data_IF_858732112226
#
_entry.id   IF_858732112226
#
_cell.length_a   1.000
_cell.length_b   1.000
_cell.length_c   1.000
_cell.angle_alpha   90.00
_cell.angle_beta   90.00
_cell.angle_gamma   90.00
#
_symmetry.space_group_name_H-M   'P 1'
#
loop_
_entity.id
_entity.type
_entity.pdbx_description
1 polymer ?
#
# COMPACT_ATOMS: atom_id res chain seq x y z
N UNK A 1 -15.28 47.27 10.51
CA UNK A 1 -15.40 47.31 12.10
C UNK A 1 -13.61 47.66 12.91
N UNK A 2 -13.43 47.89 14.05
CA UNK A 2 -12.16 48.43 14.27
C UNK A 2 -11.69 47.75 15.42
N UNK A 3 -10.62 47.02 15.54
CA UNK A 3 -10.61 45.97 16.25
C UNK A 3 -10.57 46.27 18.05
N UNK A 4 -10.87 47.39 18.11
CA UNK A 4 -11.43 47.51 19.45
C UNK A 4 -13.16 47.05 20.01
N UNK A 5 -13.46 47.66 18.70
CA UNK A 5 -15.04 46.78 18.75
C UNK A 5 -15.25 45.10 19.22
N UNK A 6 -13.93 44.28 18.57
CA UNK A 6 -14.53 43.28 19.20
C UNK A 6 -13.82 42.72 20.09
N UNK A 7 -13.23 43.12 20.83
CA UNK A 7 -12.72 42.97 22.17
C UNK A 7 -13.91 43.27 23.54
N UNK A 8 -14.73 43.94 22.90
CA UNK A 8 -15.94 44.19 24.23
C UNK A 8 -17.05 43.26 23.83
N UNK A 9 -17.27 41.57 23.07
CA UNK A 9 -17.87 40.67 22.69
C UNK A 9 -17.31 39.58 22.83
N UNK A 10 -16.55 39.46 23.84
CA UNK A 10 -15.72 38.11 23.92
C UNK A 10 -16.60 37.62 25.38
N UNK A 11 -17.28 36.78 25.33
CA UNK A 11 -17.51 36.29 26.79
C UNK A 11 -16.79 36.21 27.59
N UNK A 12 -16.52 36.46 29.02
CA UNK A 12 -15.13 36.41 29.79
C UNK A 12 -15.56 34.86 29.99
N UNK A 13 -14.27 34.13 30.03
CA UNK A 13 -13.73 32.71 30.28
C UNK A 13 -14.46 32.68 31.83
N UNK A 14 -15.58 31.43 32.11
CA UNK A 14 -16.12 31.20 33.71
C UNK A 14 -14.87 30.86 34.44
N UNK A 15 -15.17 31.73 35.63
CA UNK A 15 -13.92 31.19 36.66
C UNK A 15 -13.72 29.93 36.88
N UNK A 16 -14.44 28.93 37.01
CA UNK A 16 -14.72 27.30 37.00
C UNK A 16 -13.54 26.66 36.34
N UNK A 17 -13.43 27.14 34.78
CA UNK A 17 -11.95 27.10 33.72
C UNK A 17 -11.33 27.45 33.90
N UNK A 18 -11.02 28.74 34.86
CA UNK A 18 -9.20 29.31 35.10
C UNK A 18 -8.83 28.72 36.36
N UNK A 19 -9.92 28.44 37.15
CA UNK A 19 -9.11 27.06 38.17
C UNK A 19 -9.07 25.90 37.85
N UNK A 20 -9.68 25.14 37.19
CA UNK A 20 -9.68 23.81 36.87
C UNK A 20 -7.97 24.06 36.21
N UNK A 21 -7.81 24.90 35.22
CA UNK A 21 -6.53 24.81 34.33
C UNK A 21 -5.12 25.29 35.03
N UNK A 22 -5.39 26.14 36.67
CA UNK A 22 -4.24 26.67 37.61
C UNK A 22 -3.97 25.06 38.35
N UNK A 23 -5.01 24.28 38.70
CA UNK A 23 -5.15 23.49 39.50
C UNK A 23 -4.43 22.07 39.04
N UNK A 24 -4.50 21.87 37.60
CA UNK A 24 -3.84 21.11 36.70
C UNK A 24 -2.46 21.17 36.09
N UNK A 25 -2.32 22.72 35.98
CA UNK A 25 -0.61 23.08 35.72
C UNK A 25 -0.14 22.90 36.87
N UNK A 26 -0.81 23.33 38.56
CA UNK A 26 0.00 23.04 39.57
C UNK A 26 0.05 21.89 40.28
N UNK A 27 -0.92 20.73 39.32
CA UNK A 27 -0.66 19.54 39.82
C UNK A 27 1.02 18.47 38.89
N UNK A 28 1.23 18.91 37.49
CA UNK A 28 1.71 18.72 36.76
C UNK A 28 2.93 19.26 37.08
N UNK A 29 3.51 20.34 37.87
CA UNK A 29 4.67 21.30 38.00
C UNK A 29 5.20 20.43 39.64
N UNK A 30 4.05 19.62 40.38
CA UNK A 30 4.61 19.14 41.42
C UNK A 30 5.28 17.90 41.52
N UNK A 31 4.37 17.44 40.40
CA UNK A 31 5.39 15.97 40.10
C UNK A 31 6.47 15.45 39.43
N UNK A 32 7.24 17.07 39.00
CA UNK A 32 8.35 17.12 38.06
C UNK A 32 9.71 17.00 39.55
N UNK A 33 10.47 16.16 39.97
CA UNK A 33 11.88 16.55 40.25
C UNK A 33 12.70 16.85 39.30
N UNK A 34 12.97 18.19 39.14
CA UNK A 34 13.88 18.74 38.97
C UNK A 34 14.95 18.37 39.22
N UNK A 35 15.72 17.86 37.89
CA UNK A 35 17.53 17.10 37.69
C UNK A 35 17.51 18.43 37.11
N UNK A 36 18.76 19.59 37.88
CA UNK A 36 19.67 20.60 36.73
C UNK A 36 20.22 19.99 36.16
N UNK A 37 19.95 20.19 35.07
CA UNK A 37 20.13 19.77 33.30
C UNK A 37 21.64 20.97 33.32
N UNK A 38 22.49 20.89 32.55
CA UNK A 38 23.51 21.60 32.33
C UNK A 38 23.01 22.35 30.63
N UNK A 39 23.40 23.79 30.94
CA UNK A 39 23.03 24.79 29.72
C UNK A 39 23.20 24.07 28.26
N UNK A 40 22.69 23.33 27.39
CA UNK A 40 22.88 23.13 26.15
C UNK A 40 22.21 24.25 25.07
N UNK A 41 23.02 24.75 24.41
CA UNK A 41 22.92 26.18 23.38
C UNK A 41 22.07 25.46 22.81
N UNK A 42 20.30 25.56 22.37
CA UNK A 42 19.63 24.76 21.85
C UNK A 42 20.07 26.05 19.98
N UNK A 43 19.98 25.23 19.03
CA UNK A 43 19.89 25.44 17.89
C UNK A 43 18.98 26.21 17.27
N UNK A 44 18.27 27.34 16.74
CA UNK A 44 17.09 27.73 16.37
C UNK A 44 16.35 27.33 15.54
N UNK A 45 16.47 26.03 15.25
CA UNK A 45 15.43 25.29 14.48
C UNK A 45 14.99 24.31 15.73
N UNK A 46 15.53 24.13 16.51
CA UNK A 46 15.18 22.86 18.19
C UNK A 46 14.01 24.32 18.55
N UNK A 47 14.35 25.48 18.78
CA UNK A 47 13.65 26.44 19.50
C UNK A 47 12.25 26.81 18.25
N UNK A 48 12.06 26.44 17.23
CA UNK A 48 10.81 26.58 16.34
C UNK A 48 10.28 25.32 16.58
N UNK A 49 10.59 24.38 16.36
CA UNK A 49 10.07 23.02 16.88
C UNK A 49 9.19 23.10 17.65
N UNK A 50 9.69 23.48 18.93
CA UNK A 50 9.17 23.34 20.81
C UNK A 50 8.12 24.69 20.39
N UNK A 51 8.33 25.81 19.90
CA UNK A 51 7.17 26.94 19.40
C UNK A 51 6.13 26.60 18.91
N UNK A 52 5.97 25.72 17.91
CA UNK A 52 5.01 24.99 17.02
C UNK A 52 4.25 24.17 17.75
N UNK A 53 4.99 23.29 18.49
CA UNK A 53 3.78 22.36 19.49
C UNK A 53 3.50 23.02 20.58
N UNK A 54 3.38 24.50 20.84
CA UNK A 54 2.82 25.33 21.62
C UNK A 54 1.59 26.23 21.26
N UNK A 55 1.43 26.67 19.74
CA UNK A 55 0.68 27.12 18.97
C UNK A 55 -0.52 26.41 18.00
N UNK A 56 -0.45 25.06 18.88
CA UNK A 56 -1.92 24.07 18.15
C UNK A 56 -3.29 24.41 19.05
N UNK A 57 -2.87 24.75 20.47
CA UNK A 57 -4.10 24.76 21.37
C UNK A 57 -5.26 25.71 20.95
N UNK A 58 -4.77 26.70 20.42
CA UNK A 58 -5.54 27.94 20.24
C UNK A 58 -6.01 28.51 19.05
N UNK A 59 -6.60 27.46 17.99
CA UNK A 59 -7.50 27.81 17.19
C UNK A 59 -9.16 27.41 16.09
N UNK A 60 -9.23 26.95 18.19
CA UNK A 60 -11.30 26.87 17.35
C UNK A 60 -11.89 27.68 17.81
N UNK A 61 -12.36 29.22 16.76
CA UNK A 61 -13.01 30.26 17.09
C UNK A 61 -13.46 30.60 15.86
N UNK A 62 -14.69 30.31 15.19
CA UNK A 62 -15.74 31.10 14.81
C UNK A 62 -15.75 30.61 13.25
N UNK A 63 -16.73 29.43 12.36
CA UNK A 63 -17.53 30.28 12.36
C UNK A 63 -19.00 29.59 12.69
N UNK A 64 -19.36 29.57 13.71
CA UNK A 64 -20.95 29.44 14.57
C UNK A 64 -21.94 29.99 13.52
N UNK A 65 -22.18 29.28 12.10
CA UNK A 65 -23.87 29.36 11.93
C UNK A 65 -23.77 27.83 12.39
N UNK A 66 -25.39 27.34 12.42
CA UNK A 66 -25.85 26.47 13.13
C UNK A 66 -25.63 24.98 12.13
N UNK A 67 -24.43 24.80 12.44
CA UNK A 67 -23.79 23.43 12.11
C UNK A 67 -24.03 22.65 13.18
N UNK A 68 -25.08 21.52 12.49
CA UNK A 68 -25.33 20.02 13.61
C UNK A 68 -24.42 18.95 13.98
N UNK A 69 -23.13 18.92 13.34
CA UNK A 69 -22.39 18.39 13.69
C UNK A 69 -20.75 18.66 13.62
N UNK A 70 -19.94 18.52 13.83
CA UNK A 70 -18.33 19.26 14.03
C UNK A 70 -17.15 17.88 14.06
N UNK A 71 -16.24 18.38 13.16
CA UNK A 71 -15.00 17.60 12.93
C UNK A 71 -14.47 17.52 14.32
N UNK A 72 -13.60 16.32 15.30
CA UNK A 72 -12.70 16.11 16.13
C UNK A 72 -11.92 15.63 15.67
N UNK A 73 -10.27 15.99 16.62
CA UNK A 73 -9.03 15.48 16.43
C UNK A 73 -8.38 15.00 17.67
N UNK A 74 -8.55 14.31 18.15
CA UNK A 74 -7.63 14.12 19.17
C UNK A 74 -6.17 12.99 19.11
N UNK A 75 -5.43 13.81 19.94
CA UNK A 75 -3.48 13.03 20.00
C UNK A 75 -4.20 12.39 21.26
N UNK A 76 -3.19 11.11 20.76
CA UNK A 76 -2.97 9.89 21.87
C UNK A 76 -1.84 9.42 21.66
N UNK A 77 -0.60 9.91 22.89
CA UNK A 77 0.55 9.47 22.65
C UNK A 77 1.34 10.52 21.93
N UNK A 78 2.79 10.38 21.54
CA UNK A 78 3.04 11.11 20.61
C UNK A 78 2.82 11.22 19.42
N UNK A 79 2.32 10.18 18.49
CA UNK A 79 2.27 9.48 16.83
C UNK A 79 1.02 9.23 16.86
N UNK A 80 -0.15 9.19 17.38
CA UNK A 80 -0.90 9.13 17.26
C UNK A 80 -2.26 9.94 16.73
N UNK A 81 -3.52 9.76 16.15
CA UNK A 81 -4.22 10.71 16.08
C UNK A 81 -5.60 10.10 15.58
N UNK A 82 -6.52 10.58 16.34
CA UNK A 82 -7.94 9.92 16.04
C UNK A 82 -8.58 11.40 15.46
N UNK A 83 -9.26 10.89 14.36
CA UNK A 83 -9.92 11.79 13.70
C UNK A 83 -11.26 11.30 13.27
N UNK A 84 -12.82 11.92 13.77
CA UNK A 84 -13.59 11.56 13.69
C UNK A 84 -15.08 12.74 13.49
N UNK A 85 -16.41 12.53 13.61
CA UNK A 85 -17.15 13.28 13.22
C UNK A 85 -17.87 13.37 14.59
N UNK A 86 -18.51 14.34 14.75
CA UNK A 86 -20.00 14.35 16.19
C UNK A 86 -21.08 15.02 15.99
N UNK A 87 -22.11 14.95 16.51
CA UNK A 87 -23.28 15.51 16.28
C UNK A 87 -23.80 16.53 17.11
N UNK A 88 -23.86 17.50 16.94
CA UNK A 88 -24.58 18.54 18.31
C UNK A 88 -26.32 18.37 18.14
N UNK A 89 -26.23 18.32 19.51
CA UNK A 89 -27.78 18.10 19.96
C UNK A 89 -28.57 16.91 19.51
N UNK A 90 -27.95 15.73 18.97
CA UNK A 90 -28.84 14.70 18.78
C UNK A 90 -29.37 14.75 17.38
N UNK A 91 -28.89 15.44 16.70
CA UNK A 91 -28.93 15.77 15.42
C UNK A 91 -28.50 13.88 14.26
N UNK A 92 -29.27 13.55 13.65
CA UNK A 92 -28.95 12.28 12.81
C UNK A 92 -28.88 12.89 11.05
N UNK A 93 -27.77 12.17 10.63
CA UNK A 93 -28.05 12.43 9.23
C UNK A 93 -28.45 11.17 8.91
N UNK A 94 -29.86 10.53 8.06
CA UNK A 94 -29.74 9.80 7.26
C UNK A 94 -29.42 9.80 6.16
N UNK A 95 -28.59 8.83 6.20
CA UNK A 95 -28.35 8.36 4.10
C UNK A 95 -29.56 7.76 3.16
N UNK A 96 -29.89 8.63 2.26
CA UNK A 96 -30.76 7.79 1.44
C UNK A 96 -30.47 7.17 0.75
N UNK A 97 -31.62 6.25 0.58
CA UNK A 97 -31.48 5.32 -0.51
C UNK A 97 -30.86 5.13 -1.73
N UNK A 98 -31.18 6.29 -2.30
CA UNK A 98 -30.19 7.11 -3.41
C UNK A 98 -29.39 8.15 -3.55
N UNK A 99 -28.61 8.40 -3.35
CA UNK A 99 -27.86 10.00 -3.83
C UNK A 99 -27.38 10.37 -4.85
N UNK A 100 -27.17 11.43 -5.21
CA UNK A 100 -26.13 11.87 -6.84
C UNK A 100 -24.63 10.99 -6.48
N UNK A 101 -24.27 10.59 -7.86
CA UNK A 101 -22.55 10.57 -7.83
C UNK A 101 -22.47 11.78 -7.79
N UNK A 102 -21.04 11.67 -8.22
CA UNK A 102 -20.14 13.07 -7.75
C UNK A 102 -18.65 12.75 -8.57
N UNK A 103 -18.59 14.14 -8.92
CA UNK A 103 -17.52 14.22 -9.36
C UNK A 103 -16.58 14.51 -8.69
N UNK A 104 -15.29 14.99 -8.02
CA UNK A 104 -14.29 15.47 -7.46
C UNK A 104 -12.94 16.39 -8.27
N UNK A 105 -13.24 17.61 -8.24
CA UNK A 105 -11.89 17.89 -8.98
C UNK A 105 -11.25 19.20 -8.05
N UNK A 106 -10.48 19.96 -8.40
CA UNK A 106 -9.69 21.06 -7.57
C UNK A 106 -9.62 22.40 -8.58
N UNK A 107 -9.68 23.70 -8.11
CA UNK A 107 -9.64 24.91 -9.21
C UNK A 107 -7.70 25.03 -8.99
N UNK A 108 -7.29 24.94 -8.38
CA UNK A 108 -6.15 24.96 -8.22
C UNK A 108 -4.91 23.66 -8.76
N UNK A 109 -4.35 23.53 -9.28
CA UNK A 109 -3.81 22.36 -9.99
C UNK A 109 -2.08 22.74 -9.79
N UNK A 110 -1.32 22.21 -8.59
CA UNK A 110 0.37 22.44 -9.05
C UNK A 110 0.57 22.24 -10.54
N UNK A 111 2.19 23.10 -10.38
CA UNK A 111 2.69 23.11 -11.93
C UNK A 111 3.48 22.18 -12.11
N UNK A 112 2.72 21.31 -13.31
CA UNK A 112 3.23 20.14 -13.93
C UNK A 112 1.88 19.07 -13.65
N UNK A 113 1.44 19.21 -12.83
CA UNK A 113 0.17 18.24 -12.86
C UNK A 113 -0.88 18.42 -13.77
N UNK A 114 -1.39 16.92 -14.28
CA UNK A 114 -2.37 16.90 -14.97
C UNK A 114 -3.36 16.02 -14.33
N UNK A 115 -4.65 15.89 -14.51
CA UNK A 115 -5.22 15.00 -14.31
C UNK A 115 -5.47 13.57 -15.38
N UNK A 116 -4.79 12.37 -14.52
CA UNK A 116 -4.45 11.15 -15.79
C UNK A 116 -6.09 10.41 -15.71
N UNK A 117 -6.59 10.44 -14.56
CA UNK A 117 -8.20 10.56 -14.84
C UNK A 117 -9.02 10.79 -13.51
N UNK A 118 -10.18 10.23 -13.28
CA UNK A 118 -11.22 10.51 -12.44
C UNK A 118 -10.74 11.49 -10.69
N UNK A 119 -9.93 10.24 -10.66
CA UNK A 119 -9.62 10.15 -8.90
C UNK A 119 -8.08 10.33 -9.21
N UNK A 120 -6.93 10.69 -9.97
CA UNK A 120 -5.77 11.01 -9.77
C UNK A 120 -5.04 12.11 -10.54
N UNK A 121 -4.67 13.00 -10.00
CA UNK A 121 -4.24 14.50 -10.01
C UNK A 121 -2.33 13.89 -9.80
N UNK A 122 -1.67 14.12 -11.39
CA UNK A 122 -0.44 13.52 -11.26
C UNK A 122 0.56 14.54 -11.82
N UNK A 123 1.63 14.38 -11.76
CA UNK A 123 2.97 14.55 -12.84
C UNK A 123 2.49 13.50 -14.03
N UNK A 124 3.25 13.93 -15.44
CA UNK A 124 3.14 12.59 -16.11
C UNK A 124 4.16 11.90 -15.95
N UNK A 125 4.00 10.38 -16.10
CA UNK A 125 4.54 9.21 -16.09
C UNK A 125 5.23 9.14 -14.42
N UNK A 126 4.72 9.73 -13.65
CA UNK A 126 5.17 9.19 -12.06
C UNK A 126 3.85 9.08 -11.10
N UNK A 127 4.47 8.20 -10.57
CA UNK A 127 3.49 7.26 -9.45
C UNK A 127 3.54 8.49 -8.35
N UNK A 128 2.58 9.22 -7.37
CA UNK A 128 2.52 9.70 -6.42
C UNK A 128 1.55 10.71 -7.05
N UNK A 129 1.53 12.14 -6.44
CA UNK A 129 0.83 13.09 -6.86
C UNK A 129 -0.49 13.26 -5.90
N UNK A 130 -1.57 13.28 -6.00
CA UNK A 130 -2.84 12.99 -5.69
C UNK A 130 -3.74 11.48 -5.63
N UNK A 131 -4.53 11.37 -5.06
CA UNK A 131 -5.70 10.26 -5.53
C UNK A 131 -7.01 10.77 -3.85
N UNK A 132 -7.83 10.72 -4.77
CA UNK A 132 -9.24 11.13 -4.42
C UNK A 132 -9.55 10.11 -4.04
N UNK A 133 -10.12 9.83 -3.01
CA UNK A 133 -11.41 8.74 -2.54
C UNK A 133 -12.52 9.02 -2.23
N UNK A 134 -12.96 8.96 -2.31
CA UNK A 134 -14.62 9.47 -1.59
C UNK A 134 -15.53 7.75 -0.71
N UNK A 135 -15.57 8.11 0.29
CA UNK A 135 -17.02 7.05 1.14
C UNK A 135 -18.04 7.70 1.85
N UNK A 136 -19.25 7.14 1.53
CA UNK A 136 -20.54 7.51 2.45
C UNK A 136 -20.22 7.72 4.25
N UNK A 137 -21.13 8.62 4.75
CA UNK A 137 -21.24 8.97 5.43
C UNK A 137 -22.39 9.22 6.18
N UNK A 138 -23.09 7.91 7.46
CA UNK A 138 -24.20 8.07 8.24
C UNK A 138 -24.00 8.67 9.24
N UNK A 139 -25.42 8.63 10.24
CA UNK A 139 -25.53 8.82 11.37
C UNK A 139 -24.76 7.84 12.26
N UNK A 140 -24.57 6.48 11.79
CA UNK A 140 -24.03 5.73 12.67
C UNK A 140 -22.89 5.51 12.63
N UNK A 141 -22.35 6.56 11.52
CA UNK A 141 -20.94 6.82 11.71
C UNK A 141 -20.08 8.00 12.60
N UNK A 142 -20.94 8.37 12.58
CA UNK A 142 -21.15 9.81 14.17
C UNK A 142 -20.52 8.46 15.56
N UNK A 143 -19.39 9.62 15.94
CA UNK A 143 -18.48 9.03 17.18
C UNK A 143 -17.59 8.50 16.72
N UNK A 144 -17.53 7.98 15.82
CA UNK A 144 -16.61 6.87 15.31
C UNK A 144 -15.34 7.44 14.67
N UNK A 145 -14.27 6.63 15.37
CA UNK A 145 -12.35 7.68 15.04
C UNK A 145 -11.72 7.19 14.02
N UNK A 146 -11.82 7.39 13.34
CA UNK A 146 -10.48 6.51 12.33
C UNK A 146 -9.03 6.81 13.47
N UNK A 147 -8.70 5.75 13.43
CA UNK A 147 -7.12 5.86 14.03
C UNK A 147 -5.83 5.98 12.85
N UNK A 148 -5.14 6.75 13.30
CA UNK A 148 -4.26 7.04 12.69
C UNK A 148 -2.66 6.74 13.31
N UNK A 149 -1.78 5.82 12.89
CA UNK A 149 -0.76 6.16 13.81
C UNK A 149 0.62 6.42 12.99
N UNK A 150 1.84 6.81 13.67
CA UNK A 150 3.05 7.00 13.26
C UNK A 150 3.20 8.33 12.50
N UNK A 151 2.17 9.52 13.02
CA UNK A 151 1.69 10.94 12.69
C UNK A 151 2.68 11.27 13.04
N UNK A 152 3.55 12.41 12.51
CA UNK A 152 4.76 13.45 12.99
C UNK A 152 4.53 14.75 13.03
N UNK A 153 2.86 15.08 11.95
CA UNK A 153 2.56 16.65 11.91
C UNK A 153 0.50 16.50 11.89
N UNK A 154 0.02 16.99 12.49
CA UNK A 154 -1.79 17.10 12.53
C UNK A 154 -2.33 18.81 12.35
N UNK A 155 -2.68 18.78 11.43
CA UNK A 155 -3.24 20.14 11.37
C UNK A 155 -4.83 19.96 10.96
N UNK A 156 -5.78 20.88 12.08
CA UNK A 156 -7.13 21.06 11.18
C UNK A 156 -7.48 22.34 10.65
N UNK A 157 -7.96 21.84 9.36
CA UNK A 157 -8.52 22.96 8.57
C UNK A 157 -9.68 22.94 8.35
N UNK A 158 -10.08 24.45 7.91
CA UNK A 158 -11.68 24.83 7.26
C UNK A 158 -11.02 24.50 5.83
N UNK A 159 -10.97 23.29 4.71
CA UNK A 159 -10.64 23.98 3.11
C UNK A 159 -12.13 24.32 2.40
N UNK A 160 -11.99 25.37 2.01
CA UNK A 160 -13.03 26.03 1.41
C UNK A 160 -14.27 26.08 2.76
N UNK A 161 -15.43 25.39 2.46
CA UNK A 161 -16.36 25.07 3.09
C UNK A 161 -16.59 23.76 4.22
N UNK A 162 -15.82 22.99 3.93
CA UNK A 162 -15.66 21.64 4.72
C UNK A 162 -14.49 21.66 5.60
N UNK A 163 -14.74 21.08 7.03
CA UNK A 163 -13.95 20.86 8.03
C UNK A 163 -13.41 19.59 7.55
N UNK A 164 -11.71 19.67 7.75
CA UNK A 164 -10.53 18.49 7.69
C UNK A 164 -9.37 18.48 8.59
N UNK A 165 -9.05 17.80 8.09
CA UNK A 165 -7.72 17.37 8.95
C UNK A 165 -6.80 16.91 7.80
N UNK A 166 -4.94 17.62 7.68
CA UNK A 166 -4.05 17.03 7.44
C UNK A 166 -3.31 16.42 8.12
N UNK A 167 -2.77 15.33 7.72
CA UNK A 167 -2.00 14.60 8.86
C UNK A 167 -0.55 14.09 7.76
N UNK A 168 0.55 14.20 8.56
CA UNK A 168 1.94 13.38 7.89
C UNK A 168 2.24 12.58 8.36
N UNK A 169 2.16 11.39 7.96
CA UNK A 169 2.99 10.24 8.48
C UNK A 169 4.69 9.97 8.62
N UNK A 170 4.99 9.14 9.60
CA UNK A 170 7.06 8.84 9.52
C UNK A 170 6.90 8.16 8.54
N UNK A 171 8.19 8.34 7.43
CA UNK A 171 8.70 8.02 6.44
C UNK A 171 9.95 6.88 6.59
N UNK A 172 9.92 5.83 7.01
CA UNK A 172 11.55 5.35 7.48
C UNK A 172 12.00 4.86 6.02
N UNK A 173 11.58 5.43 4.86
CA UNK A 173 12.18 5.08 3.37
C UNK A 173 10.98 6.29 2.78
N UNK A 174 11.84 6.84 2.10
CA UNK A 174 12.00 8.09 1.06
C UNK A 174 11.67 7.27 -0.46
N UNK A 175 10.66 6.64 -0.62
CA UNK A 175 10.01 6.59 -2.28
C UNK A 175 8.75 5.85 -2.59
N UNK A 176 8.37 7.29 -3.27
CA UNK A 176 6.97 7.17 -3.86
C UNK A 176 5.97 6.92 -3.35
N UNK A 177 5.57 7.06 -1.67
CA UNK A 177 4.45 7.02 -1.28
C UNK A 177 4.02 7.40 -0.91
N UNK A 178 2.20 7.49 -0.55
CA UNK A 178 2.01 8.73 -0.12
C UNK A 178 1.94 9.00 1.66
N UNK A 179 2.58 9.52 2.00
CA UNK A 179 3.41 9.84 3.24
C UNK A 179 2.25 11.45 3.83
N UNK A 180 1.28 11.38 3.36
CA UNK A 180 -0.14 12.55 3.31
C UNK A 180 -0.64 12.40 3.00
N UNK A 181 -1.97 12.80 4.38
CA UNK A 181 -3.30 12.21 4.02
C UNK A 181 -4.21 14.25 4.57
N UNK A 182 -5.11 14.21 4.22
CA UNK A 182 -6.30 14.69 4.25
C UNK A 182 -7.59 14.17 4.17
N UNK A 183 -8.16 14.37 5.67
CA UNK A 183 -9.77 14.06 5.64
C UNK A 183 -10.54 15.42 5.48
N UNK A 184 -11.76 15.07 4.78
CA UNK A 184 -12.56 16.34 4.42
C UNK A 184 -14.07 15.30 5.03
N UNK A 185 -14.43 15.99 5.73
CA UNK A 185 -15.98 15.66 5.99
C UNK A 185 -16.96 16.98 5.41
N UNK A 186 -18.07 16.00 4.95
CA UNK A 186 -18.86 16.94 4.04
C UNK A 186 -20.21 15.85 3.97
N UNK A 187 -20.44 16.29 5.24
CA UNK A 187 -21.98 15.45 5.65
C UNK A 187 -22.97 16.19 4.55
N UNK A 188 -23.12 17.23 4.28
CA UNK A 188 -24.13 18.23 3.39
C UNK A 188 -24.23 17.03 2.30
N UNK A 189 -23.10 16.33 1.27
CA UNK A 189 -22.90 15.37 0.61
C UNK A 189 -22.91 14.33 1.16
N UNK A 190 -23.15 13.88 2.16
CA UNK A 190 -23.00 12.27 2.33
C UNK A 190 -22.24 11.62 2.22
N UNK A 191 -20.55 12.47 2.50
CA UNK A 191 -19.38 12.32 2.14
C UNK A 191 -18.16 12.31 3.18
N UNK A 192 -17.20 11.61 3.30
CA UNK A 192 -15.87 12.11 3.50
C UNK A 192 -14.88 11.46 2.75
N UNK A 193 -14.15 12.63 2.02
CA UNK A 193 -13.55 12.24 1.28
C UNK A 193 -11.84 12.58 1.67
N UNK A 194 -11.06 11.40 1.03
CA UNK A 194 -9.72 11.65 1.40
C UNK A 194 -8.74 11.36 0.19
N UNK A 195 -7.98 12.25 0.65
CA UNK A 195 -6.93 13.10 -0.49
C UNK A 195 -5.66 11.72 0.12
N UNK A 196 -5.09 11.50 -0.58
CA UNK A 196 -3.76 10.49 -0.32
C UNK A 196 -2.88 11.51 -1.60
N UNK A 197 -1.68 12.15 -0.70
CA UNK A 197 -0.90 13.28 -0.86
C UNK A 197 0.58 12.51 -1.58
N UNK A 198 0.94 12.53 -2.34
CA UNK A 198 2.52 11.58 -2.63
C UNK A 198 3.41 12.47 -1.51
N UNK A 199 4.76 12.10 -1.32
CA UNK A 199 5.76 12.37 -0.85
C UNK A 199 6.60 13.44 -2.34
N UNK A 200 5.79 13.22 -3.46
CA UNK A 200 7.01 14.64 -4.63
C UNK A 200 6.21 15.56 -4.15
N UNK A 201 4.60 16.11 -3.12
CA UNK A 201 3.86 17.11 -3.41
C UNK A 201 4.43 18.13 -1.98
N UNK A 202 4.65 19.35 -2.23
CA UNK A 202 4.64 20.32 -0.81
C UNK A 202 2.88 19.92 0.16
N UNK A 203 3.46 20.27 1.62
CA UNK A 203 2.79 20.58 1.94
C UNK A 203 1.64 21.82 1.65
N UNK A 204 2.29 22.57 1.05
CA UNK A 204 1.57 24.17 0.17
C UNK A 204 0.86 23.55 -0.71
N UNK A 205 1.05 22.79 -1.72
CA UNK A 205 0.06 22.40 -2.63
C UNK A 205 -0.43 21.55 -2.28
N UNK A 206 -0.69 20.52 -1.01
CA UNK A 206 -1.34 19.81 -0.76
C UNK A 206 -2.35 20.35 -0.01
N UNK A 207 -2.15 21.44 0.77
CA UNK A 207 -3.40 22.41 1.03
C UNK A 207 -3.54 23.62 0.17
N UNK A 208 -3.24 23.55 -0.45
CA UNK A 208 -4.03 24.74 -1.51
C UNK A 208 -5.13 23.61 -2.45
N UNK A 209 -4.58 22.33 -3.18
CA UNK A 209 -5.84 21.04 -3.66
C UNK A 209 -6.88 21.16 -2.98
N UNK A 210 -6.63 21.01 -2.08
CA UNK A 210 -7.49 20.67 -0.51
C UNK A 210 -8.79 22.16 -0.53
N UNK A 211 -8.28 23.21 0.03
CA UNK A 211 -8.96 24.81 -0.52
C UNK A 211 -9.51 24.93 -1.20
N UNK A 212 -8.98 24.25 -2.48
CA UNK A 212 -9.80 24.53 -3.64
C UNK A 212 -10.79 23.63 -4.37
N UNK A 213 -10.54 21.88 -3.59
CA UNK A 213 -11.60 21.10 -3.74
C UNK A 213 -13.18 21.53 -4.40
N UNK A 214 -13.57 20.91 -5.16
CA UNK A 214 -14.74 21.19 -5.67
C UNK A 214 -15.43 19.85 -5.96
N UNK A 215 -16.75 18.99 -5.46
CA UNK A 215 -17.57 18.35 -5.29
C UNK A 215 -18.75 18.88 -6.05
N UNK A 216 -18.78 18.25 -7.44
CA UNK A 216 -20.33 18.57 -8.13
C UNK A 216 -20.71 17.28 -8.43
N UNK A 217 -22.34 17.33 -7.92
CA UNK A 217 -22.66 16.41 -8.30
C UNK A 217 -23.55 16.11 -9.79
N UNK A 218 -23.34 14.69 -10.20
CA UNK A 218 -23.61 13.99 -11.61
C UNK A 218 -24.81 14.06 -11.65
N UNK A 219 -25.63 13.83 -12.93
CA UNK A 219 -27.14 13.43 -12.95
C UNK A 219 -27.37 11.65 -12.65
N UNK A 220 -26.22 11.17 -12.85
CA UNK A 220 -26.28 9.86 -12.32
C UNK A 220 -26.83 9.33 -10.71
N UNK A 221 -27.61 9.21 -10.52
CA UNK A 221 -27.98 8.52 -8.87
C UNK A 221 -27.74 7.17 -8.28
N UNK A 222 -26.70 7.46 -7.52
CA UNK A 222 -26.03 6.15 -7.44
C UNK A 222 -27.02 4.81 -5.72
N UNK A 223 -27.49 3.63 -5.78
CA UNK A 223 -27.54 3.15 -4.55
C UNK A 223 -26.74 3.27 -3.48
N UNK A 224 -27.17 3.79 -2.52
CA UNK A 224 -25.96 3.34 -1.27
C UNK A 224 -25.83 2.23 -0.78
N UNK A 225 -27.03 1.53 -0.78
CA UNK A 225 -26.95 0.44 -0.20
C UNK A 225 -25.22 -0.46 -0.88
N UNK A 226 -24.34 -1.37 0.36
CA UNK A 226 -23.19 -1.61 -0.38
C UNK A 226 -22.22 -0.95 -0.59
N UNK A 227 -22.49 0.09 -0.66
CA UNK A 227 -21.05 0.90 -0.79
C UNK A 227 -20.90 1.40 0.45
N UNK A 228 -19.20 1.68 0.23
CA UNK A 228 -18.54 1.70 1.34
C UNK A 228 -19.20 3.30 2.40
N UNK A 229 -18.65 2.94 3.92
CA UNK A 229 -19.24 3.92 4.63
C UNK A 229 -17.78 4.38 5.52
N UNK A 230 -18.06 5.33 6.38
CA UNK A 230 -16.31 5.85 7.16
C UNK A 230 -16.70 4.75 7.91
N UNK A 231 -17.48 3.81 8.30
CA UNK A 231 -17.62 3.10 9.28
C UNK A 231 -16.69 1.94 9.17
N UNK A 232 -16.75 1.29 7.62
CA UNK A 232 -16.07 0.31 7.21
C UNK A 232 -14.19 0.94 6.72
N UNK A 233 -14.10 1.81 7.08
CA UNK A 233 -12.62 2.54 7.03
C UNK A 233 -12.02 2.67 8.13
N UNK A 234 -12.81 3.09 9.35
CA UNK A 234 -12.73 3.19 10.60
C UNK A 234 -12.63 1.77 11.60
N UNK A 235 -13.25 0.98 11.23
CA UNK A 235 -13.45 -0.33 11.82
C UNK A 235 -13.81 -1.69 10.75
N UNK A 236 -12.72 -1.85 9.73
CA UNK A 236 -12.96 -2.59 8.99
C UNK A 236 -13.22 -4.14 9.38
N UNK A 237 -14.20 -5.03 8.93
CA UNK A 237 -14.12 -6.18 9.13
C UNK A 237 -12.70 -6.86 9.37
N UNK A 238 -12.86 -7.82 9.96
CA UNK A 238 -11.75 -8.64 10.19
C UNK A 238 -11.87 -10.08 9.06
N UNK A 239 -11.80 -10.22 8.15
CA UNK A 239 -11.47 -11.42 7.22
C UNK A 239 -10.80 -11.99 7.51
N UNK A 240 -11.54 -13.14 8.21
CA UNK A 240 -10.23 -14.35 8.58
C UNK A 240 -10.60 -14.80 7.74
N UNK A 241 -8.76 -14.91 7.21
CA UNK A 241 -8.79 -16.08 6.00
C UNK A 241 -8.06 -17.25 6.44
N UNK A 242 -7.72 -18.23 5.74
CA UNK A 242 -7.27 -19.74 6.67
C UNK A 242 -6.03 -19.40 6.43
N UNK A 243 -5.52 -19.55 7.57
CA UNK A 243 -3.72 -19.88 8.34
C UNK A 243 -3.22 -20.10 7.00
N UNK A 244 -2.09 -19.17 6.31
CA UNK A 244 -1.67 -19.38 5.32
C UNK A 244 -0.71 -20.64 5.56
N UNK A 245 -0.62 -21.96 5.05
CA UNK A 245 0.68 -22.48 5.23
C UNK A 245 2.13 -22.30 4.65
N UNK A 246 2.81 -22.02 5.85
CA UNK A 246 4.37 -21.34 5.06
C UNK A 246 5.46 -22.10 5.27
N UNK A 247 5.40 -23.61 6.24
CA UNK A 247 6.06 -24.66 6.58
C UNK A 247 5.85 -25.89 6.30
N UNK A 248 6.73 -26.77 5.52
CA UNK A 248 5.95 -28.16 5.77
C UNK A 248 7.36 -28.98 5.78
N UNK A 249 6.84 -30.26 5.97
CA UNK A 249 7.49 -31.29 6.13
C UNK A 249 8.69 -31.99 4.29
N UNK A 250 9.60 -31.95 4.26
CA UNK A 250 10.15 -32.11 3.03
C UNK A 250 9.40 -33.52 2.01
N UNK A 251 8.95 -34.53 3.04
CA UNK A 251 8.30 -35.88 2.69
C UNK A 251 7.19 -35.60 2.03
N UNK A 252 6.43 -34.31 2.32
CA UNK A 252 4.95 -33.65 2.16
C UNK A 252 5.25 -33.51 0.19
N UNK A 253 6.17 -32.62 0.44
CA UNK A 253 6.68 -31.64 -0.65
C UNK A 253 7.39 -32.54 -2.17
N UNK A 254 6.79 -32.66 -3.20
CA UNK A 254 7.02 -33.25 -3.95
C UNK A 254 8.19 -32.20 -5.09
N UNK A 255 9.42 -32.74 -5.42
CA UNK A 255 10.12 -31.59 -5.77
C UNK A 255 10.96 -32.50 -7.18
N UNK A 256 10.42 -31.29 -8.35
CA UNK A 256 11.44 -31.98 -9.53
C UNK A 256 13.08 -31.32 -9.77
N UNK A 257 13.84 -31.63 -10.53
CA UNK A 257 14.33 -31.24 -10.87
C UNK A 257 14.69 -30.51 -12.45
N UNK A 258 15.16 -29.72 -12.99
CA UNK A 258 15.56 -29.60 -14.11
C UNK A 258 15.79 -30.23 -15.30
N UNK A 259 14.59 -30.30 -16.26
CA UNK A 259 14.64 -31.73 -16.96
C UNK A 259 13.62 -32.56 -16.89
N UNK A 260 13.26 -32.45 -15.69
CA UNK A 260 12.34 -33.47 -15.17
C UNK A 260 10.75 -32.96 -15.61
N UNK A 261 10.38 -34.04 -15.83
CA UNK A 261 8.65 -33.71 -16.17
C UNK A 261 7.49 -33.51 -15.24
N UNK A 262 6.72 -32.53 -15.34
CA UNK A 262 6.13 -32.44 -14.12
C UNK A 262 4.69 -32.41 -14.99
N UNK A 263 3.44 -33.58 -14.16
CA UNK A 263 2.33 -33.03 -14.70
C UNK A 263 1.50 -32.52 -14.01
N UNK A 264 0.78 -31.43 -14.16
CA UNK A 264 0.15 -30.10 -14.32
C UNK A 264 -1.49 -30.30 -14.45
N UNK A 265 -2.16 -29.25 -13.46
CA UNK A 265 -3.61 -29.18 -14.79
C UNK A 265 -3.52 -27.46 -15.02
N UNK A 266 -3.99 -27.12 -16.13
CA UNK A 266 -4.37 -25.95 -15.97
C UNK A 266 -5.53 -25.35 -16.93
N UNK A 267 -5.67 -24.06 -16.75
CA UNK A 267 -7.11 -23.48 -16.86
C UNK A 267 -7.01 -22.61 -18.58
N UNK A 268 -7.83 -22.88 -19.51
CA UNK A 268 -7.91 -22.69 -21.18
C UNK A 268 -8.99 -21.40 -20.97
N UNK A 269 -9.07 -20.52 -22.09
CA UNK A 269 -10.37 -19.83 -22.56
C UNK A 269 -10.25 -19.81 -23.60
N UNK A 270 -11.82 -20.16 -24.20
CA UNK A 270 -11.87 -20.04 -25.58
C UNK A 270 -12.60 -18.71 -26.41
N UNK A 271 -12.89 -18.24 -27.41
CA UNK A 271 -12.72 -17.19 -27.82
C UNK A 271 -14.07 -16.31 -27.58
N UNK A 272 -14.90 -17.30 -27.21
CA UNK A 272 -16.29 -16.68 -26.55
C UNK A 272 -16.22 -16.30 -24.76
N UNK A 273 -15.43 -16.59 -24.60
CA UNK A 273 -14.56 -16.08 -22.71
C UNK A 273 -15.54 -17.69 -22.39
N UNK A 274 -15.71 -18.89 -23.19
CA UNK A 274 -15.72 -20.17 -21.51
C UNK A 274 -14.22 -20.74 -21.46
N UNK A 275 -14.73 -21.05 -20.19
CA UNK A 275 -13.34 -21.54 -19.70
C UNK A 275 -13.83 -22.70 -19.63
N UNK A 276 -12.04 -23.57 -19.24
CA UNK A 276 -12.03 -25.39 -19.75
C UNK A 276 -11.04 -25.25 -18.32
N UNK A 277 -11.18 -25.73 -17.32
CA UNK A 277 -10.61 -26.07 -16.05
C UNK A 277 -9.96 -27.79 -16.41
N UNK A 278 -9.14 -28.18 -15.51
CA UNK A 278 -8.62 -29.04 -15.50
C UNK A 278 -7.69 -29.81 -16.65
N UNK A 279 -7.02 -29.02 -17.63
CA UNK A 279 -6.70 -29.42 -18.66
C UNK A 279 -5.66 -30.08 -18.56
N UNK A 280 -5.38 -31.66 -19.10
CA UNK A 280 -3.76 -31.86 -18.59
C UNK A 280 -2.80 -31.46 -19.48
N UNK A 281 -1.76 -30.94 -18.53
CA UNK A 281 -0.32 -30.14 -18.98
C UNK A 281 0.65 -30.80 -18.90
N UNK A 282 1.74 -31.12 -19.41
CA UNK A 282 3.28 -31.64 -18.93
C UNK A 282 3.77 -30.12 -19.09
N UNK A 283 4.78 -29.81 -18.03
CA UNK A 283 6.12 -28.82 -17.78
C UNK A 283 7.05 -29.49 -17.77
N UNK A 284 8.38 -28.78 -18.41
CA UNK A 284 9.40 -29.35 -18.02
C UNK A 284 10.33 -28.19 -18.28
N UNK A 285 10.87 -27.95 -17.02
CA UNK A 285 12.20 -26.51 -17.10
C UNK A 285 13.18 -27.84 -18.26
N UNK A 286 13.23 -26.55 -19.11
CA UNK A 286 14.41 -26.88 -20.08
C UNK A 286 15.85 -26.40 -19.55
N UNK A 287 15.95 -25.00 -19.15
CA UNK A 287 16.94 -24.81 -18.81
C UNK A 287 16.74 -23.88 -17.80
N UNK A 288 17.95 -23.29 -16.99
CA UNK A 288 17.87 -21.68 -16.26
C UNK A 288 19.13 -20.86 -16.45
N UNK A 289 18.60 -19.48 -16.92
CA UNK A 289 19.81 -18.90 -17.01
C UNK A 289 19.98 -18.04 -16.14
N UNK A 290 21.24 -17.36 -15.35
CA UNK A 290 21.93 -16.16 -14.59
C UNK A 290 22.43 -14.94 -15.06
N UNK A 291 22.41 -14.12 -15.32
CA UNK A 291 22.87 -12.87 -15.91
C UNK A 291 22.92 -11.78 -14.98
N UNK A 292 24.06 -10.87 -15.11
CA UNK A 292 23.65 -9.44 -14.53
C UNK A 292 23.26 -8.48 -15.64
N UNK A 293 22.58 -9.03 -16.44
CA UNK A 293 21.94 -7.94 -17.81
C UNK A 293 20.46 -8.38 -18.23
N UNK A 294 20.27 -7.60 -19.19
CA UNK A 294 18.97 -7.83 -19.54
C UNK A 294 18.93 -8.09 -20.92
N UNK A 295 19.66 -8.52 -21.48
CA UNK A 295 20.20 -9.10 -22.76
C UNK A 295 19.40 -10.27 -23.28
N UNK A 296 19.30 -11.28 -22.06
CA UNK A 296 17.96 -12.60 -22.41
C UNK A 296 16.56 -11.76 -23.05
N UNK A 297 16.03 -11.03 -22.68
CA UNK A 297 14.92 -10.51 -22.71
C UNK A 297 14.73 -10.00 -24.27
N UNK A 298 15.75 -9.99 -25.19
CA UNK A 298 15.88 -9.66 -26.45
C UNK A 298 15.25 -8.35 -26.23
N UNK A 299 14.99 -7.32 -25.60
CA UNK A 299 14.60 -5.69 -25.74
C UNK A 299 13.00 -5.77 -25.40
N UNK A 300 12.84 -6.96 -25.49
CA UNK A 300 11.25 -6.72 -24.49
C UNK A 300 11.15 -6.60 -22.96
N UNK A 301 11.95 -5.53 -22.37
CA UNK A 301 12.02 -5.18 -20.75
C UNK A 301 10.49 -4.77 -20.23
N UNK A 302 10.51 -5.34 -19.13
CA UNK A 302 8.89 -4.48 -18.09
C UNK A 302 9.18 -3.04 -17.79
N UNK A 303 8.25 -2.46 -18.16
CA UNK A 303 7.97 -1.24 -17.77
C UNK A 303 8.89 -0.98 -16.19
N UNK A 304 8.52 -2.15 -15.45
CA UNK A 304 8.98 -1.65 -14.07
C UNK A 304 10.42 -2.07 -13.73
N UNK A 305 11.02 -2.44 -14.98
CA UNK A 305 12.62 -2.70 -14.64
C UNK A 305 13.40 -1.85 -15.51
N UNK A 306 12.61 -0.85 -16.37
CA UNK A 306 13.26 0.11 -17.34
C UNK A 306 14.86 0.93 -16.37
N UNK A 307 14.51 1.18 -14.87
CA UNK A 307 15.14 1.98 -14.47
C UNK A 307 15.74 1.11 -13.68
N UNK A 308 15.99 -0.38 -13.57
CA UNK A 308 17.01 -1.10 -12.75
C UNK A 308 17.86 -1.24 -13.40
N UNK A 309 18.53 -1.02 -14.69
CA UNK A 309 19.65 -1.31 -15.66
C UNK A 309 20.40 0.05 -15.35
N UNK A 310 22.00 0.37 -15.12
CA UNK A 310 22.39 1.00 -14.84
C UNK A 310 23.62 1.59 -16.16
N UNK A 311 23.99 2.49 -15.97
CA UNK A 311 24.57 3.09 -17.36
C UNK A 311 25.64 2.03 -18.50
N UNK A 312 26.50 1.07 -17.17
CA UNK A 312 27.19 0.04 -17.64
C UNK A 312 25.87 -1.44 -18.86
N UNK A 313 24.98 -1.09 -18.49
CA UNK A 313 24.18 -2.13 -18.88
C UNK A 313 23.67 -3.47 -17.64
N UNK A 314 24.06 -2.92 -17.08
CA UNK A 314 23.92 -4.39 -16.07
C UNK A 314 22.78 -3.74 -14.80
N UNK A 315 22.48 -4.78 -14.25
CA UNK A 315 21.84 -4.90 -13.01
C UNK A 315 22.09 -4.19 -11.98
N UNK A 316 21.51 -2.64 -11.69
CA UNK A 316 21.59 -1.99 -10.51
C UNK A 316 22.06 -3.04 -9.19
N UNK A 317 22.69 -2.51 -8.12
CA UNK A 317 22.91 -2.94 -6.83
C UNK A 317 21.20 -2.30 -6.05
N UNK A 318 20.80 -3.49 -5.27
CA UNK A 318 19.60 -3.81 -4.60
C UNK A 318 20.22 -3.00 -3.15
N UNK A 319 19.73 -1.94 -2.02
CA UNK A 319 19.38 -1.60 -0.90
C UNK A 319 18.13 -2.25 -0.36
N UNK A 320 18.57 -3.30 0.62
CA UNK A 320 17.83 -3.46 1.16
C UNK A 320 18.04 -2.79 3.22
N UNK A 321 16.51 -2.37 3.14
CA UNK A 321 16.66 -1.60 4.62
C UNK A 321 16.05 -2.56 5.53
N UNK A 322 16.04 -2.91 6.74
CA UNK A 322 15.71 -3.28 8.00
C UNK A 322 14.84 -2.45 8.87
N UNK A 323 14.39 -2.90 8.69
CA UNK A 323 12.89 -2.07 10.01
C UNK A 323 12.78 -2.53 11.34
N UNK A 324 12.82 -1.69 12.58
CA UNK A 324 12.63 -2.26 13.25
C UNK A 324 10.91 -1.74 13.46
N UNK A 325 9.91 -1.48 13.66
CA UNK A 325 8.75 -1.01 13.99
C UNK A 325 8.13 -0.74 15.53
N UNK A 326 7.86 0.76 15.53
CA UNK A 326 7.47 1.46 16.52
C UNK A 326 6.00 0.91 16.90
N UNK A 327 5.50 1.42 17.81
CA UNK A 327 4.34 1.39 18.36
C UNK A 327 3.34 1.81 17.76
N UNK A 328 3.75 2.61 16.88
CA UNK A 328 3.03 3.88 15.65
C UNK A 328 2.13 4.68 16.72
N UNK A 329 2.54 4.87 18.28
CA UNK A 329 1.77 5.63 19.17
C UNK A 329 2.99 6.44 20.21
N UNK A 330 3.62 5.83 20.73
CA UNK A 330 4.89 6.76 21.12
C UNK A 330 6.28 6.37 20.70
N UNK A 331 6.48 5.42 20.39
CA UNK A 331 7.82 4.87 19.06
C UNK A 331 7.40 4.91 17.78
N UNK A 332 8.50 5.61 17.29
CA UNK A 332 8.17 5.39 15.35
C UNK A 332 9.00 4.17 14.68
N UNK A 333 9.08 3.99 13.53
CA UNK A 333 9.52 2.91 12.70
C UNK A 333 11.17 3.28 12.97
N UNK A 334 12.10 2.73 12.56
CA UNK A 334 13.53 2.97 12.37
C UNK A 334 13.86 2.06 11.35
N UNK A 335 15.16 2.34 10.81
CA UNK A 335 15.85 2.09 10.14
C UNK A 335 16.79 1.12 10.78
N UNK A 336 17.17 0.01 11.47
CA UNK A 336 17.83 -0.48 11.88
C UNK A 336 19.80 -0.92 11.58
N UNK A 337 19.29 -1.37 10.36
CA UNK A 337 20.69 -1.98 9.41
C UNK A 337 19.61 -1.53 8.07
N UNK A 338 20.94 -1.47 7.06
CA UNK A 338 20.97 -1.66 5.59
C UNK A 338 22.14 -2.71 4.99
N UNK A 339 21.56 -3.46 3.87
CA UNK A 339 22.50 -4.51 3.08
C UNK A 339 22.57 -3.97 1.96
N UNK A 340 23.69 -4.09 0.64
CA UNK A 340 23.03 -3.82 -0.49
C UNK A 340 23.55 -5.15 -1.07
N UNK A 341 23.05 -5.58 -1.95
CA UNK A 341 22.84 -6.66 -2.59
C UNK A 341 22.96 -6.46 -4.29
N UNK A 342 23.79 -7.44 -5.16
CA UNK A 342 23.74 -7.72 -6.44
C UNK A 342 22.67 -8.20 -6.55
N UNK A 343 22.04 -7.51 -7.75
CA UNK A 343 20.50 -8.01 -8.35
C UNK A 343 21.45 -9.33 -9.71
N UNK A 344 20.19 -9.81 -10.01
CA UNK A 344 20.42 -10.79 -11.12
C UNK A 344 19.70 -11.14 -11.59
N UNK A 345 19.13 -11.06 -12.98
CA UNK A 345 18.24 -12.06 -13.92
C UNK A 345 18.15 -13.59 -14.05
N UNK A 346 16.69 -14.54 -13.25
CA UNK A 346 16.78 -15.66 -13.68
C UNK A 346 16.09 -15.31 -14.84
N UNK A 347 16.08 -16.61 -15.77
CA UNK A 347 16.07 -16.64 -16.85
C UNK A 347 15.81 -17.87 -16.88
N UNK A 348 14.30 -18.51 -17.28
CA UNK A 348 13.95 -19.72 -17.47
C UNK A 348 13.13 -20.24 -18.60
N UNK A 349 13.99 -21.34 -19.27
CA UNK A 349 12.92 -22.12 -20.63
C UNK A 349 12.02 -22.94 -20.48
N UNK A 350 10.76 -23.11 -20.17
CA UNK A 350 9.73 -24.33 -19.97
C UNK A 350 8.84 -24.22 -21.11
N UNK A 351 9.28 -25.97 -21.45
CA UNK A 351 8.12 -26.41 -22.09
C UNK A 351 7.14 -27.11 -21.95
N UNK A 352 5.41 -26.61 -22.19
CA UNK A 352 4.47 -27.14 -22.10
C UNK A 352 3.62 -28.06 -22.88
N UNK A 353 3.20 -29.02 -23.12
CA UNK A 353 2.81 -30.69 -23.56
C UNK A 353 1.62 -30.73 -23.81
N UNK A 354 0.64 -30.83 -24.23
CA UNK A 354 -1.15 -31.22 -24.09
C UNK A 354 -1.02 -32.49 -24.22
N UNK A 355 -1.26 -33.11 -22.88
CA UNK A 355 -1.13 -34.67 -22.75
C UNK A 355 -2.50 -34.96 -22.78
N UNK A 356 -3.34 -34.45 -23.19
CA UNK A 356 -4.68 -34.68 -23.33
C UNK A 356 -5.11 -35.34 -24.87
N UNK A 357 -6.39 -36.05 -24.78
CA UNK A 357 -6.95 -36.52 -26.17
C UNK A 357 -7.38 -35.42 -27.14
N UNK A 358 -7.91 -34.49 -26.33
CA UNK A 358 -8.08 -33.37 -27.19
C UNK A 358 -7.53 -32.15 -27.31
N UNK A 359 -7.78 -31.55 -28.30
CA UNK A 359 -7.23 -29.69 -28.07
C UNK A 359 -7.17 -29.27 -27.40
N UNK A 360 -6.08 -28.25 -26.79
CA UNK A 360 -6.29 -27.46 -25.57
C UNK A 360 -6.54 -26.21 -26.01
N UNK A 361 -7.16 -25.23 -25.98
CA UNK A 361 -7.99 -24.11 -26.52
C UNK A 361 -7.01 -23.20 -25.70
N UNK A 362 -5.80 -22.33 -26.00
CA UNK A 362 -5.58 -20.84 -25.37
C UNK A 362 -5.00 -21.35 -23.96
N UNK A 363 -4.68 -22.60 -23.66
CA UNK A 363 -4.32 -22.34 -21.81
C UNK A 363 -3.58 -21.01 -21.37
N UNK A 364 -3.86 -20.96 -20.24
CA UNK A 364 -3.30 -19.85 -19.40
C UNK A 364 -2.24 -20.73 -18.64
N UNK A 365 -0.97 -20.07 -18.90
CA UNK A 365 0.46 -20.70 -18.37
C UNK A 365 0.53 -19.89 -17.45
N UNK A 366 1.59 -20.36 -16.03
CA UNK A 366 1.83 -19.29 -15.14
C UNK A 366 3.31 -19.63 -14.32
N UNK A 367 4.10 -18.54 -13.91
CA UNK A 367 5.20 -18.93 -13.26
C UNK A 367 5.24 -18.64 -12.06
N UNK A 368 5.54 -18.84 -11.03
CA UNK A 368 6.10 -18.03 -9.80
C UNK A 368 7.42 -18.28 -9.07
N UNK A 369 8.04 -17.67 -8.38
CA UNK A 369 9.22 -17.79 -8.21
C UNK A 369 8.84 -17.72 -7.05
N UNK A 370 9.33 -19.42 -5.77
CA UNK A 370 9.20 -19.25 -4.50
C UNK A 370 10.34 -19.06 -3.91
N UNK A 371 10.46 -18.65 -2.20
CA UNK A 371 11.92 -18.63 -2.18
C UNK A 371 11.56 -19.73 -0.87
N UNK A 372 12.19 -20.84 -0.98
CA UNK A 372 12.22 -21.49 0.60
C UNK A 372 13.66 -21.67 1.08
N UNK A 373 13.42 -21.66 2.44
CA UNK A 373 14.71 -22.46 3.23
C UNK A 373 14.28 -24.12 3.36
N UNK A 374 15.55 -24.76 2.84
CA UNK A 374 15.62 -26.07 2.89
C UNK A 374 17.00 -26.77 3.99
N UNK A 375 16.40 -27.16 5.03
CA UNK A 375 17.20 -27.85 5.94
C UNK A 375 17.29 -29.07 5.95
N UNK A 376 16.77 -30.03 4.82
CA UNK A 376 16.72 -31.37 4.61
C UNK A 376 15.54 -32.09 5.24
N UNK A 377 14.71 -31.30 5.85
CA UNK A 377 13.51 -32.00 6.66
C UNK A 377 12.51 -31.42 6.64
N UNK A 378 12.60 -30.05 6.22
CA UNK A 378 11.37 -29.34 6.26
C UNK A 378 11.58 -27.96 5.46
N UNK A 379 10.94 -27.70 4.70
CA UNK A 379 10.75 -25.83 3.29
C UNK A 379 10.03 -25.68 4.36
N UNK A 380 10.30 -23.84 4.46
CA UNK A 380 9.74 -22.73 4.91
C UNK A 380 9.67 -21.40 3.93
N UNK A 381 9.01 -21.26 3.61
CA UNK A 381 8.67 -19.77 2.58
C UNK A 381 9.25 -18.94 3.26
N UNK A 382 10.14 -17.89 2.87
CA UNK A 382 10.54 -16.78 3.04
C UNK A 382 10.54 -15.79 2.43
N UNK A 383 10.43 -14.50 2.87
CA UNK A 383 10.53 -13.04 2.14
C UNK A 383 12.13 -12.92 1.52
N UNK A 384 12.49 -12.75 0.34
CA UNK A 384 13.95 -12.13 0.37
C UNK A 384 14.12 -11.25 1.16
N UNK A 385 15.78 -11.02 1.31
CA UNK A 385 16.00 -9.99 2.27
C UNK A 385 15.81 -9.72 3.50
N UNK A 386 14.52 -10.81 4.22
CA UNK A 386 14.70 -11.40 5.61
C UNK A 386 15.62 -12.14 6.69
N UNK A 387 16.58 -11.69 6.89
CA UNK A 387 17.15 -12.87 7.92
C UNK A 387 16.81 -13.32 9.62
N UNK A 388 16.98 -14.19 9.27
CA UNK A 388 16.09 -15.12 10.78
C UNK A 388 17.09 -14.50 12.44
N UNK A 389 16.50 -13.79 13.38
CA UNK A 389 16.96 -13.52 14.38
C UNK A 389 17.59 -11.62 14.70
N UNK A 390 17.37 -11.43 13.49
CA UNK A 390 18.49 -9.91 13.57
C UNK A 390 18.15 -8.82 14.47
N UNK A 391 17.02 -8.88 14.76
CA UNK A 391 16.14 -7.72 15.70
C UNK A 391 15.56 -7.19 14.78
N UNK A 392 15.01 -7.03 13.83
CA UNK A 392 13.89 -6.05 13.08
C UNK A 392 12.93 -6.97 12.82
N UNK A 393 11.63 -5.86 12.57
CA UNK A 393 10.09 -7.04 12.04
C UNK A 393 9.86 -6.99 10.45
N UNK A 394 10.73 -5.41 10.17
CA UNK A 394 10.19 -6.45 8.41
C UNK A 394 11.65 -5.58 7.53
N UNK A 395 11.70 -6.15 6.31
CA UNK A 395 12.47 -5.08 5.55
C UNK A 395 11.64 -4.51 3.92
N UNK A 396 12.39 -3.97 3.63
CA UNK A 396 11.90 -2.83 2.26
C UNK A 396 12.99 -3.02 1.16
N UNK A 397 13.42 -2.48 0.34
CA UNK A 397 14.15 -2.55 -0.87
C UNK A 397 13.84 -1.25 -1.94
N UNK A 398 14.61 -1.05 -2.51
CA UNK A 398 14.63 0.05 -3.62
C UNK A 398 14.99 -0.64 -4.78
N UNK A 399 15.86 -1.68 -4.72
CA UNK A 399 16.20 -2.41 -6.00
C UNK A 399 14.69 -3.25 -7.05
N UNK A 400 15.03 -3.65 -8.18
CA UNK A 400 13.72 -4.20 -9.15
C UNK A 400 13.65 -5.54 -8.39
N UNK A 401 14.47 -6.33 -7.47
CA UNK A 401 13.97 -8.18 -7.22
C UNK A 401 12.39 -8.01 -6.49
N UNK A 402 12.22 -8.91 -7.02
CA UNK A 402 10.86 -9.58 -6.82
C UNK A 402 10.74 -11.07 -6.61
N UNK A 403 9.63 -11.95 -6.03
CA UNK A 403 9.60 -12.82 -6.39
C UNK A 403 7.65 -13.21 -6.95
N UNK A 404 7.56 -14.29 -6.84
CA UNK A 404 5.98 -14.63 -7.01
C UNK A 404 6.34 -14.55 -8.90
N UNK A 405 4.85 -14.03 -8.98
CA UNK A 405 4.27 -14.10 -9.96
C UNK A 405 5.71 -13.58 -11.44
N UNK A 406 5.73 -14.46 -12.61
CA UNK A 406 6.84 -13.84 -13.55
C UNK A 406 6.33 -12.58 -14.28
N UNK A 407 7.52 -11.70 -14.65
CA UNK A 407 7.47 -10.32 -14.86
C UNK A 407 7.30 -10.01 -16.78
N UNK A 408 8.48 -11.45 -16.62
CA UNK A 408 8.76 -11.40 -18.32
C UNK A 408 7.91 -12.77 -18.50
N UNK A 409 7.10 -12.46 -19.78
CA UNK A 409 7.50 -13.96 -20.62
C UNK A 409 7.52 -13.39 -22.18
N UNK A 410 7.96 -14.81 -23.18
CA UNK A 410 8.58 -14.48 -23.97
C UNK A 410 6.97 -14.98 -25.64
N UNK A 411 6.27 -15.10 -24.89
CA UNK A 411 4.74 -15.22 -25.44
C UNK A 411 3.77 -14.15 -25.04
N UNK A 412 3.74 -13.01 -26.10
CA UNK A 412 2.96 -11.71 -25.49
C UNK A 412 2.18 -11.98 -26.30
N UNK A 413 1.22 -13.11 -26.45
CA UNK A 413 0.10 -13.09 -27.19
C UNK A 413 -1.09 -12.63 -26.36
N UNK A 414 -1.83 -11.32 -26.47
CA UNK A 414 -3.28 -11.30 -25.42
C UNK A 414 -4.42 -12.15 -25.84
N UNK A 415 -4.99 -12.70 -24.94
CA UNK A 415 -5.95 -13.74 -25.31
C UNK A 415 -7.45 -13.02 -23.93
N UNK A 416 -8.39 -13.43 -24.67
CA UNK A 416 -9.30 -13.03 -23.74
C UNK A 416 -9.20 -11.70 -22.37
N UNK A 417 -8.93 -12.04 -21.40
CA UNK A 417 -8.73 -10.67 -20.08
C UNK A 417 -7.05 -11.09 -19.65
N UNK A 418 -5.95 -11.99 -20.28
CA UNK A 418 -5.09 -11.61 -19.92
C UNK A 418 -3.86 -12.06 -21.07
N UNK A 419 -2.59 -12.03 -20.59
CA UNK A 419 -1.61 -11.67 -21.72
C UNK A 419 -0.30 -13.08 -21.58
N UNK A 420 -0.76 -14.12 -20.78
CA UNK A 420 -0.32 -15.40 -20.80
C UNK A 420 -0.48 -16.63 -21.08
N UNK A 421 -1.49 -16.45 -22.20
CA UNK A 421 -1.93 -17.61 -23.01
C UNK A 421 -1.51 -18.25 -23.93
N UNK A 422 -1.46 -19.36 -23.81
CA UNK A 422 -0.31 -20.23 -25.22
C UNK A 422 -1.57 -20.20 -26.49
N UNK A 423 -1.32 -20.09 -28.14
CA UNK A 423 -1.61 -20.36 -29.14
C UNK A 423 -2.41 -22.31 -28.49
N UNK A 424 -3.43 -22.68 -28.98
CA UNK A 424 -4.23 -23.91 -29.00
C UNK A 424 -3.17 -24.66 -29.19
N UNK A 425 -3.25 -25.90 -28.25
CA UNK A 425 -2.28 -26.91 -28.48
C UNK A 425 -3.12 -28.20 -28.98
N UNK A 426 -2.83 -29.37 -29.87
CA UNK A 426 -3.23 -30.39 -30.31
C UNK A 426 -2.82 -31.46 -29.53
N UNK A 427 -3.29 -32.58 -29.22
CA UNK A 427 -3.06 -33.66 -28.33
C UNK A 427 -1.68 -34.16 -28.94
N UNK A 428 -0.87 -34.16 -27.86
CA UNK A 428 0.90 -34.30 -28.10
C UNK A 428 1.65 -33.17 -28.45
N UNK A 429 0.72 -31.79 -28.77
CA UNK A 429 1.76 -30.29 -29.20
C UNK A 429 2.47 -29.86 -28.04
N UNK A 430 3.36 -28.99 -28.66
CA UNK A 430 4.18 -28.67 -27.35
C UNK A 430 4.78 -27.16 -27.31
N UNK A 431 5.02 -26.47 -26.98
CA UNK A 431 5.35 -24.84 -26.87
C UNK A 431 6.40 -24.48 -25.58
N UNK A 432 7.65 -23.88 -26.31
CA UNK A 432 8.06 -23.36 -25.25
C UNK A 432 8.43 -21.77 -24.91
N UNK A 433 7.94 -22.14 -23.92
CA UNK A 433 7.93 -20.39 -23.32
C UNK A 433 9.15 -19.98 -22.36
N UNK A 434 9.63 -18.98 -21.93
CA UNK A 434 10.76 -18.32 -21.49
C UNK A 434 9.86 -17.09 -20.19
N UNK A 435 10.71 -17.48 -19.07
CA UNK A 435 9.93 -16.63 -17.88
C UNK A 435 10.88 -16.10 -17.49
N UNK A 436 10.83 -14.64 -16.61
CA UNK A 436 12.32 -14.06 -15.77
C UNK A 436 11.65 -13.03 -14.76
N UNK A 437 12.73 -13.50 -13.64
CA UNK A 437 12.60 -12.75 -12.85
C UNK A 437 13.71 -11.90 -12.26
N UNK A 438 14.00 -10.95 -11.90
CA UNK A 438 15.26 -9.76 -11.44
C UNK A 438 15.12 -10.41 -9.60
N UNK A 439 16.34 -11.24 -8.90
CA UNK A 439 16.42 -11.69 -7.74
C UNK A 439 17.82 -10.52 -6.58
N UNK A 440 17.94 -10.65 -5.84
CA UNK A 440 19.29 -10.32 -5.39
C UNK A 440 20.23 -12.22 -5.31
N UNK A 441 21.97 -11.61 -4.95
CA UNK A 441 22.36 -12.70 -5.54
C UNK A 441 22.57 -13.77 -4.56
N UNK A 442 22.26 -13.37 -3.25
CA UNK A 442 22.23 -14.53 -2.03
C UNK A 442 20.91 -15.25 -2.36
N UNK A 443 19.46 -14.60 -2.62
CA UNK A 443 18.03 -15.27 -2.98
C UNK A 443 19.31 -17.07 -3.89
N UNK A 444 19.58 -16.67 -4.48
CA UNK A 444 19.84 -17.71 -5.87
C UNK A 444 20.01 -19.46 -5.46
N UNK A 445 19.74 -19.58 -4.00
CA UNK A 445 20.26 -20.45 -3.41
C UNK A 445 19.10 -21.25 -3.30
N UNK A 446 18.38 -20.30 -2.82
CA UNK A 446 16.67 -20.73 -2.42
C UNK A 446 15.29 -20.80 -3.16
N UNK A 447 16.14 -21.00 -4.53
CA UNK A 447 14.78 -20.60 -5.80
C UNK A 447 14.25 -22.01 -6.30
N UNK A 448 12.76 -21.71 -5.83
CA UNK A 448 12.10 -23.01 -6.49
C UNK A 448 11.26 -22.14 -7.30
N UNK A 449 10.51 -22.91 -8.49
CA UNK A 449 9.78 -22.23 -9.51
C UNK A 449 8.46 -23.49 -8.94
N UNK A 450 7.29 -22.35 -9.11
CA UNK A 450 6.00 -22.92 -9.06
C UNK A 450 5.21 -22.64 -10.56
N UNK A 451 4.84 -23.52 -10.96
CA UNK A 451 4.08 -23.87 -12.44
C UNK A 451 2.47 -24.56 -12.37
N UNK A 452 1.86 -24.07 -11.12
CA UNK A 452 0.46 -24.73 -10.61
C UNK A 452 -0.09 -23.69 -11.00
N UNK A 453 -1.37 -23.51 -11.22
CA UNK A 453 -2.41 -22.64 -11.77
C UNK A 453 -2.62 -21.28 -10.71
N UNK A 454 -2.63 -21.76 -9.60
CA UNK A 454 -2.91 -20.74 -7.99
C UNK A 454 -1.80 -20.01 -8.00
N UNK A 455 -0.47 -20.05 -8.55
CA UNK A 455 0.53 -19.29 -8.24
C UNK A 455 1.00 -18.88 -7.39
N UNK A 456 0.92 -19.46 -6.22
CA UNK A 456 0.81 -19.14 -5.20
C UNK A 456 2.59 -19.23 -4.80
N UNK A 457 3.44 -18.44 -3.78
CA UNK A 457 4.51 -17.80 -4.00
C UNK A 457 4.95 -17.64 -2.67
N UNK A 458 3.68 -17.57 -1.56
CA UNK A 458 4.25 -17.25 -0.14
C UNK A 458 3.67 -18.19 0.76
N UNK A 459 3.00 -19.61 -0.02
CA UNK A 459 2.44 -20.28 1.17
C UNK A 459 2.69 -21.47 0.32
N UNK A 460 2.70 -22.93 0.87
CA UNK A 460 2.44 -24.25 0.11
C UNK A 460 0.70 -24.10 0.13
N UNK A 461 0.12 -24.19 -0.74
CA UNK A 461 -0.92 -24.83 -1.07
C UNK A 461 -1.45 -26.43 -1.67
N UNK A 462 -2.47 -26.67 -1.87
CA UNK A 462 -3.29 -27.98 -2.10
C UNK A 462 -2.51 -28.32 -3.47
N UNK A 463 -2.80 -27.26 -4.31
CA UNK A 463 -1.88 -27.92 -5.95
C UNK A 463 -0.45 -28.05 -5.91
N UNK A 464 0.64 -27.11 -5.03
CA UNK A 464 1.65 -27.22 -5.07
C UNK A 464 2.26 -28.82 -3.61
N UNK A 465 1.38 -29.22 -3.03
CA UNK A 465 1.04 -30.43 -2.55
C UNK A 465 0.94 -31.47 -3.23
N UNK A 466 0.34 -31.27 -4.26
CA UNK A 466 -0.01 -32.40 -4.98
C UNK A 466 0.63 -32.47 -6.22
N UNK A 467 1.00 -31.31 -6.89
CA UNK A 467 1.69 -31.61 -8.15
C UNK A 467 3.30 -30.88 -7.76
N UNK A 468 3.78 -30.66 -7.06
CA UNK A 468 5.29 -30.11 -6.52
C UNK A 468 5.44 -28.55 -6.91
N UNK A 469 6.91 -28.88 -6.70
CA UNK A 469 7.64 -27.83 -7.42
C UNK A 469 8.85 -27.99 -7.97
N UNK A 470 9.91 -26.95 -8.81
CA UNK A 470 11.05 -27.41 -9.57
C UNK A 470 12.07 -27.02 -8.62
N UNK A 471 13.22 -27.63 -8.60
CA UNK A 471 14.57 -27.45 -7.71
C UNK A 471 15.19 -25.99 -8.86
N UNK A 472 15.68 -24.90 -8.92
CA UNK A 472 16.00 -24.16 -9.49
C UNK A 472 17.05 -23.49 -9.18
N UNK A 473 17.77 -23.94 -8.16
CA UNK A 473 18.89 -23.50 -7.36
C UNK A 473 20.14 -23.19 -7.95
N UNK A 474 21.06 -22.10 -7.88
CA UNK A 474 21.78 -22.46 -8.40
C UNK A 474 22.93 -21.92 -6.74
N UNK A 475 24.19 -22.72 -6.74
CA UNK A 475 25.24 -22.91 -6.36
C UNK A 475 26.53 -22.00 -6.47
#
# INVERSE_FOLDING_TARGET
MRLEEMKNNIPETPDFIHKMVQEEVSRQLQDTKVVPMKKRKWNKVQAAAAAALCLLATSTVAYAGNRLYHMYVEKQGNYRVETGIQADGGTSVQLPEQIHDVAISTNYIPDGMTWTDEDHLQYTAQNGGFTFSSVLLDSDDFEKAKEDKNIVESEEHTFGKYEGVYLRYHEVIQDGFFNQRIYLFCPEEYRVITIYVGDDVSKEDALKVADNLQITEKDTMIETAGMYTWSDIVSPEEVQGDEAVTSISADQLPVAEVGEKVDLTASGEDKDGNYADNIPIQATVDSVQITDDLQLLNGQIPEEWEDAVGEDGKLKENTISYIREGDGVNTLDEVVKTKTEQQKLVYTTVTYTNTSDQEADHILYLGSLMMCHNDGSTYKVYTPGEEAGDGYDCCTWDGAARTGEMKYCSVTENYGNGGNYTPSLKPGESIQISMAWIVNESDLKEMYLNLNGTGASYQFDDEILANGIIDIRQN
#
